data_IF_230299394135
#
_entry.id   IF_230299394135
#
_cell.length_a   1.000
_cell.length_b   1.000
_cell.length_c   1.000
_cell.angle_alpha   90.00
_cell.angle_beta   90.00
_cell.angle_gamma   90.00
#
_symmetry.space_group_name_H-M   'P 1'
#
loop_
_entity.id
_entity.type
_entity.pdbx_description
1 polymer ?
#
# COMPACT_ATOMS: atom_id res chain seq x y z
N UNK A 1 -13.87 15.41 -26.87
CA UNK A 1 -12.50 14.94 -26.34
C UNK A 1 -12.48 14.23 -25.30
N UNK A 2 -13.08 12.97 -24.72
CA UNK A 2 -13.08 13.09 -23.16
C UNK A 2 -11.84 11.93 -22.41
N UNK A 3 -11.86 12.90 -21.75
CA UNK A 3 -10.39 12.39 -20.72
C UNK A 3 -10.89 11.00 -20.08
N UNK A 4 -9.72 10.14 -20.55
CA UNK A 4 -9.56 8.90 -18.87
C UNK A 4 -9.22 9.33 -17.52
N UNK A 5 -9.97 9.79 -16.65
CA UNK A 5 -9.96 9.89 -15.61
C UNK A 5 -9.56 8.71 -14.80
N UNK A 6 -9.09 8.41 -14.01
CA UNK A 6 -8.10 7.09 -13.51
C UNK A 6 -9.09 5.65 -13.80
N UNK A 7 -8.91 4.86 -14.37
CA UNK A 7 -9.41 3.66 -13.75
C UNK A 7 -9.73 3.26 -12.84
N UNK A 8 -10.51 3.09 -11.82
CA UNK A 8 -10.71 2.79 -10.27
C UNK A 8 -11.16 1.25 -10.47
N UNK A 9 -10.32 0.37 -10.46
CA UNK A 9 -10.27 -0.83 -10.59
C UNK A 9 -11.94 -1.47 -10.20
N UNK A 10 -12.42 -2.06 -11.20
CA UNK A 10 -13.63 -2.08 -10.69
C UNK A 10 -13.76 -3.25 -9.11
N UNK A 11 -14.25 -3.35 -8.21
CA UNK A 11 -14.19 -4.45 -7.25
C UNK A 11 -14.69 -5.49 -7.71
N UNK A 12 -13.74 -6.54 -8.09
CA UNK A 12 -14.53 -7.91 -8.23
C UNK A 12 -14.95 -8.37 -7.42
N UNK A 13 -16.15 -8.86 -8.26
CA UNK A 13 -17.61 -9.52 -7.55
C UNK A 13 -17.21 -10.78 -7.36
N UNK A 14 -16.63 -10.96 -6.25
CA UNK A 14 -16.94 -12.32 -6.04
C UNK A 14 -17.57 -12.96 -4.93
N UNK A 15 -18.23 -14.48 -5.35
CA UNK A 15 -19.12 -14.41 -4.32
C UNK A 15 -18.21 -14.82 -2.79
N UNK A 16 -19.45 -14.44 -1.71
CA UNK A 16 -19.01 -14.45 -0.63
C UNK A 16 -19.18 -16.49 -0.47
N UNK A 17 -18.02 -17.00 0.02
CA UNK A 17 -17.79 -18.15 0.74
C UNK A 17 -18.02 -18.36 1.65
N UNK A 18 -19.37 -18.89 2.09
CA UNK A 18 -19.72 -19.88 3.03
C UNK A 18 -19.37 -21.50 3.33
N UNK A 19 -19.27 -22.25 4.34
CA UNK A 19 -18.74 -21.78 5.29
C UNK A 19 -17.26 -20.72 5.00
N UNK A 20 -16.47 -20.75 6.31
CA UNK A 20 -15.19 -19.47 6.17
C UNK A 20 -14.38 -20.58 6.11
N UNK A 21 -13.40 -20.96 5.07
CA UNK A 21 -12.71 -21.70 4.81
C UNK A 21 -11.20 -21.66 6.23
N UNK A 22 -11.52 -23.31 7.01
CA UNK A 22 -10.75 -23.28 8.47
C UNK A 22 -9.28 -22.73 8.23
N UNK A 23 -8.64 -22.93 7.49
CA UNK A 23 -7.21 -23.00 6.72
C UNK A 23 -6.55 -21.36 7.32
N UNK A 24 -7.58 -20.24 7.45
CA UNK A 24 -7.51 -19.24 7.98
C UNK A 24 -8.26 -19.16 9.48
N UNK A 25 -7.32 -18.19 10.09
CA UNK A 25 -7.95 -18.69 11.67
C UNK A 25 -8.05 -17.06 11.61
N UNK A 26 -9.15 -16.78 11.26
CA UNK A 26 -9.43 -15.20 12.05
C UNK A 26 -9.54 -14.89 13.46
N UNK A 27 -9.19 -14.05 14.23
CA UNK A 27 -9.55 -13.40 15.49
C UNK A 27 -10.30 -11.93 15.57
N UNK A 28 -11.59 -12.20 15.82
CA UNK A 28 -12.29 -10.87 15.72
C UNK A 28 -12.21 -9.86 16.66
N UNK A 29 -11.32 -10.72 17.88
CA UNK A 29 -11.14 -9.62 19.60
C UNK A 29 -9.90 -8.75 18.95
N UNK A 30 -8.88 -9.79 18.60
CA UNK A 30 -7.51 -9.15 17.71
C UNK A 30 -7.59 -8.14 16.87
N UNK A 31 -8.64 -8.46 15.59
CA UNK A 31 -8.69 -8.33 14.40
C UNK A 31 -7.49 -8.34 13.53
N UNK A 32 -7.13 -9.70 13.93
CA UNK A 32 -5.77 -10.17 13.30
C UNK A 32 -6.55 -11.75 12.11
N UNK A 33 -5.73 -11.77 10.98
CA UNK A 33 -6.09 -13.02 10.39
C UNK A 33 -4.96 -13.42 9.81
N UNK A 34 -4.65 -15.04 9.24
CA UNK A 34 -3.42 -15.86 8.81
C UNK A 34 -3.31 -15.65 7.11
N UNK A 35 -4.36 -15.09 6.65
CA UNK A 35 -4.79 -14.89 5.05
C UNK A 35 -3.79 -14.24 4.19
N UNK A 36 -3.00 -14.32 2.70
CA UNK A 36 -2.62 -13.59 2.38
C UNK A 36 -2.64 -12.56 2.03
N UNK A 37 -4.13 -12.07 2.04
CA UNK A 37 -4.31 -10.71 1.86
C UNK A 37 -3.79 -9.50 3.50
N UNK A 38 -4.65 -10.09 4.53
CA UNK A 38 -3.48 -9.90 6.21
C UNK A 38 -2.50 -9.59 5.96
N UNK A 39 -1.61 -10.81 5.76
CA UNK A 39 -0.41 -11.09 5.68
C UNK A 39 0.47 -9.79 4.97
N UNK A 40 -0.27 -9.67 3.23
CA UNK A 40 0.26 -8.35 2.79
C UNK A 40 0.03 -7.03 3.37
N UNK A 41 -1.03 -6.86 3.67
CA UNK A 41 -1.49 -5.28 4.22
C UNK A 41 -2.22 -5.75 5.34
N UNK A 42 -2.14 -5.64 6.80
CA UNK A 42 -2.71 -5.52 8.26
C UNK A 42 -3.12 -4.22 8.17
N UNK A 43 -3.28 -2.96 7.34
CA UNK A 43 -4.10 -2.49 7.32
C UNK A 43 -5.50 -2.36 6.38
N UNK A 44 -5.54 -3.46 5.55
CA UNK A 44 -6.59 -3.91 4.84
C UNK A 44 -7.59 -4.61 5.61
N UNK A 45 -8.62 -4.53 5.58
CA UNK A 45 -9.93 -5.29 5.98
C UNK A 45 -10.15 -6.78 4.76
N UNK A 46 -9.97 -7.92 5.24
CA UNK A 46 -9.75 -8.96 5.03
C UNK A 46 -11.19 -9.59 4.75
N UNK A 47 -11.68 -10.12 4.17
CA UNK A 47 -13.14 -10.95 3.92
C UNK A 47 -13.23 -11.92 5.11
N UNK A 48 -12.67 -12.42 6.01
CA UNK A 48 -12.58 -13.13 6.68
C UNK A 48 -12.99 -12.71 8.35
N UNK A 49 -11.86 -11.55 8.63
CA UNK A 49 -12.47 -10.85 9.56
C UNK A 49 -14.17 -9.94 9.32
N UNK A 50 -14.22 -9.59 7.84
CA UNK A 50 -16.13 -8.92 8.19
C UNK A 50 -16.98 -10.06 8.09
N UNK A 51 -16.42 -11.37 7.49
CA UNK A 51 -17.41 -12.56 8.22
C UNK A 51 -17.07 -13.11 9.30
N UNK A 52 -16.74 -12.79 10.61
CA UNK A 52 -16.23 -13.13 11.67
C UNK A 52 -17.28 -12.35 12.67
N UNK A 53 -17.92 -11.25 11.89
CA UNK A 53 -18.32 -10.11 12.76
C UNK A 53 -20.11 -9.77 12.28
N UNK A 54 -20.41 -9.47 13.47
CA UNK A 54 -22.19 -8.52 12.97
C UNK A 54 -21.85 -7.39 11.87
N UNK A 55 -23.05 -7.95 10.53
CA UNK A 55 -23.06 -6.48 9.93
C UNK A 55 -22.94 -5.38 10.93
N UNK A 56 -22.15 -4.63 10.55
CA UNK A 56 -22.24 -3.04 10.26
C UNK A 56 -22.77 -2.02 9.49
N UNK A 57 -23.51 -1.10 10.03
CA UNK A 57 -24.04 0.17 9.26
C UNK A 57 -23.19 0.60 8.29
N UNK A 58 -23.50 1.29 7.44
CA UNK A 58 -22.57 2.43 6.47
C UNK A 58 -22.18 3.28 7.08
N UNK A 59 -22.60 3.76 8.06
CA UNK A 59 -22.13 4.77 9.37
C UNK A 59 -20.78 4.66 9.93
N UNK A 60 -20.34 3.30 10.08
CA UNK A 60 -19.43 2.78 10.60
C UNK A 60 -18.38 3.19 9.75
N UNK A 61 -18.19 3.53 8.75
CA UNK A 61 -16.58 3.92 7.59
C UNK A 61 -16.57 5.40 7.92
N UNK A 62 -17.08 6.08 8.97
CA UNK A 62 -17.15 7.68 9.03
C UNK A 62 -16.82 7.81 9.95
N UNK A 63 -17.08 6.68 11.03
CA UNK A 63 -16.14 6.63 12.82
C UNK A 63 -15.36 6.31 13.11
N UNK A 64 -15.17 5.20 12.21
CA UNK A 64 -14.01 3.97 12.89
C UNK A 64 -13.24 5.02 12.72
N UNK A 65 -11.87 4.36 14.12
CA UNK A 65 -10.29 5.25 14.06
C UNK A 65 -10.03 3.73 13.97
N UNK A 66 -8.61 4.16 13.10
CA UNK A 66 -7.25 3.06 12.63
C UNK A 66 -6.11 3.57 13.97
N UNK A 67 -5.92 2.01 13.89
CA UNK A 67 -4.72 2.09 14.93
C UNK A 67 -3.37 1.62 14.67
N UNK A 68 -2.39 1.60 15.01
CA UNK A 68 -1.08 1.60 14.65
C UNK A 68 -0.71 -0.19 15.29
N UNK A 69 -1.48 -0.05 16.64
CA UNK A 69 -1.38 -1.56 17.83
C UNK A 69 -2.71 -2.34 17.68
N UNK A 70 -2.89 -3.61 17.80
CA UNK A 70 -4.06 -4.31 17.92
C UNK A 70 -4.69 -3.95 19.26
N UNK A 71 -5.80 -4.34 19.20
CA UNK A 71 -6.58 -3.99 17.22
C UNK A 71 -6.77 -2.93 16.51
N UNK A 72 -6.89 -3.42 15.47
CA UNK A 72 -5.82 -2.01 13.83
C UNK A 72 -7.51 -1.39 14.08
N UNK A 73 -8.46 -1.92 14.88
CA UNK A 73 -9.91 -1.23 13.72
C UNK A 73 -11.18 -1.20 15.62
N UNK A 74 -11.13 0.07 15.91
CA UNK A 74 -11.66 0.19 16.91
C UNK A 74 -13.30 0.75 16.59
N UNK A 75 -14.34 0.06 17.28
CA UNK A 75 -15.83 0.79 16.94
C UNK A 75 -16.55 -0.18 17.80
N UNK A 76 -17.42 0.42 18.53
CA UNK A 76 -18.35 -0.34 19.83
C UNK A 76 -19.79 -0.93 18.38
N UNK A 77 -19.72 -0.98 16.66
CA UNK A 77 -20.62 -2.11 16.07
C UNK A 77 -19.93 -3.61 15.88
N UNK A 78 -18.39 -3.29 16.18
CA UNK A 78 -17.87 -4.28 15.87
C UNK A 78 -17.72 -5.26 16.81
N UNK A 79 -18.81 -6.07 16.75
CA UNK A 79 -19.21 -7.29 17.61
C UNK A 79 -18.87 -8.89 16.87
N UNK A 80 -17.78 -9.39 17.41
CA UNK A 80 -17.71 -10.59 17.16
C UNK A 80 -19.02 -12.07 16.95
N UNK A 81 -19.19 -12.67 16.10
CA UNK A 81 -20.32 -13.32 16.15
C UNK A 81 -20.38 -14.63 16.80
N UNK A 82 -18.98 -15.17 18.06
CA UNK A 82 -18.96 -15.79 18.99
C UNK A 82 -19.50 -14.77 20.13
N UNK A 83 -19.79 -13.86 20.10
CA UNK A 83 -20.18 -13.25 21.56
C UNK A 83 -21.30 -13.18 21.91
N UNK A 84 -21.82 -14.69 22.08
CA UNK A 84 -23.25 -14.75 22.45
C UNK A 84 -22.83 -15.95 23.27
N UNK A 85 -22.38 -16.09 24.68
CA UNK A 85 -22.83 -16.07 25.77
C UNK A 85 -22.84 -15.81 27.17
N UNK A 86 -23.40 -14.81 27.42
CA UNK A 86 -22.51 -13.93 28.82
C UNK A 86 -24.42 -13.49 29.21
N UNK A 87 -24.92 -14.30 29.62
CA UNK A 87 -25.59 -14.09 30.86
C UNK A 87 -26.16 -15.36 31.74
N UNK A 88 -26.51 -15.08 33.34
CA UNK A 88 -25.96 -16.15 34.12
C UNK A 88 -26.89 -17.18 34.53
N UNK A 89 -26.76 -18.09 35.28
CA UNK A 89 -27.52 -19.24 36.08
C UNK A 89 -27.53 -20.37 35.26
N UNK A 90 -27.17 -21.87 35.31
CA UNK A 90 -27.66 -22.35 36.69
C UNK A 90 -26.05 -24.04 36.68
N UNK A 91 -25.21 -23.73 37.31
CA UNK A 91 -24.81 -25.33 37.26
C UNK A 91 -25.44 -26.49 37.85
N UNK A 92 -25.01 -28.02 38.19
CA UNK A 92 -24.00 -28.76 37.53
C UNK A 92 -24.27 -30.04 37.19
N UNK A 93 -23.90 -31.32 37.52
CA UNK A 93 -22.19 -31.71 37.32
C UNK A 93 -21.48 -31.97 36.32
N UNK A 94 -19.95 -32.32 36.62
CA UNK A 94 -18.64 -33.19 36.50
C UNK A 94 -18.91 -34.54 35.36
N UNK A 95 -17.60 -34.58 34.85
CA UNK A 95 -16.46 -35.51 35.19
C UNK A 95 -15.21 -34.89 34.65
N UNK A 96 -14.13 -35.05 35.99
CA UNK A 96 -12.94 -34.61 36.28
C UNK A 96 -11.74 -36.08 35.07
N UNK A 97 -11.17 -36.10 34.52
CA UNK A 97 -9.90 -36.51 34.43
C UNK A 97 -8.43 -35.81 34.02
N UNK A 98 -7.40 -35.95 34.92
CA UNK A 98 -6.30 -35.23 35.17
C UNK A 98 -5.31 -35.59 33.94
N UNK A 99 -4.20 -34.26 33.58
CA UNK A 99 -3.45 -33.67 33.46
C UNK A 99 -2.34 -35.48 33.26
N UNK A 100 -1.61 -35.41 31.56
CA UNK A 100 -0.50 -35.58 31.87
C UNK A 100 0.31 -34.69 30.48
N UNK A 101 1.30 -34.01 31.36
CA UNK A 101 2.70 -33.46 30.71
C UNK A 101 3.63 -34.83 30.21
N UNK A 102 4.08 -35.01 28.91
CA UNK A 102 5.86 -34.57 29.06
C UNK A 102 6.64 -34.07 27.88
N UNK A 103 7.69 -33.47 28.39
CA UNK A 103 8.53 -32.96 27.93
C UNK A 103 9.61 -33.52 26.71
N UNK A 104 9.82 -32.49 25.86
CA UNK A 104 11.05 -32.32 24.98
C UNK A 104 11.06 -33.14 23.87
N UNK A 105 11.05 -31.94 22.60
CA UNK A 105 12.55 -32.18 21.90
C UNK A 105 12.63 -30.77 21.25
N UNK A 106 13.69 -30.38 21.56
CA UNK A 106 14.42 -29.37 20.96
C UNK A 106 15.02 -29.86 19.68
N UNK A 107 13.97 -29.58 18.48
CA UNK A 107 14.69 -29.41 16.88
C UNK A 107 15.38 -28.27 16.29
N UNK A 108 16.05 -27.77 15.49
CA UNK A 108 16.09 -26.67 15.17
C UNK A 108 15.12 -25.70 14.63
N UNK A 109 15.14 -24.43 15.30
CA UNK A 109 14.36 -23.76 14.52
C UNK A 109 15.30 -23.39 13.36
N UNK A 110 14.83 -23.74 12.12
CA UNK A 110 15.37 -23.07 10.83
C UNK A 110 14.86 -21.91 10.63
N UNK A 111 15.58 -20.63 10.91
CA UNK A 111 15.07 -19.27 10.30
C UNK A 111 14.66 -19.11 9.12
N UNK A 112 12.94 -18.96 9.66
CA UNK A 112 12.45 -18.77 8.19
C UNK A 112 12.06 -17.02 7.75
N UNK A 113 13.25 -16.22 8.28
CA UNK A 113 13.72 -14.83 8.25
C UNK A 113 14.10 -14.39 7.00
N UNK A 114 14.38 -15.25 5.73
CA UNK A 114 15.44 -14.84 5.03
C UNK A 114 14.81 -14.59 3.35
N UNK A 115 13.75 -15.17 3.57
CA UNK A 115 12.87 -15.03 2.16
C UNK A 115 12.45 -13.66 1.94
N UNK A 116 12.03 -13.27 2.88
CA UNK A 116 11.62 -12.07 2.82
C UNK A 116 12.56 -10.23 2.26
N UNK A 117 13.54 -10.57 2.71
CA UNK A 117 14.75 -9.67 2.86
C UNK A 117 15.24 -9.82 1.24
N UNK A 118 15.50 -10.92 1.01
CA UNK A 118 16.40 -11.46 -0.41
C UNK A 118 14.84 -10.89 -1.01
N UNK A 119 13.98 -11.23 -1.55
CA UNK A 119 12.78 -10.64 -2.20
C UNK A 119 13.02 -9.18 -2.21
N UNK A 120 13.02 -8.28 -1.06
CA UNK A 120 13.02 -7.12 -1.16
C UNK A 120 14.47 -6.32 -2.16
N UNK A 121 15.42 -7.01 -1.62
CA UNK A 121 16.92 -6.56 -2.30
C UNK A 121 16.67 -7.07 -3.51
N UNK A 122 16.37 -7.87 -3.95
CA UNK A 122 15.90 -8.03 -5.59
C UNK A 122 15.31 -7.03 -6.06
N UNK A 123 13.76 -6.84 -5.60
CA UNK A 123 12.80 -5.67 -6.31
C UNK A 123 13.49 -5.11 -6.54
N UNK A 124 14.68 -4.37 -5.03
CA UNK A 124 15.90 -2.79 -5.55
C UNK A 124 16.18 -2.96 -6.24
N UNK A 125 17.35 -3.92 -6.62
CA UNK A 125 18.04 -4.93 -8.02
C UNK A 125 17.24 -4.17 -9.24
N UNK A 126 16.22 -5.03 -9.34
CA UNK A 126 15.20 -4.51 -10.33
C UNK A 126 15.02 -3.33 -10.60
N UNK A 127 15.05 -2.95 -9.67
CA UNK A 127 14.31 -1.20 -9.68
C UNK A 127 15.64 -0.50 -10.23
N UNK A 128 16.73 -0.69 -9.36
CA UNK A 128 17.97 0.18 -9.45
C UNK A 128 18.21 0.19 -11.16
N UNK A 129 18.75 -1.30 -11.86
CA UNK A 129 18.68 -1.31 -12.96
C UNK A 129 17.57 -0.81 -13.69
N UNK A 130 16.16 -1.35 -13.81
CA UNK A 130 15.47 -0.43 -14.94
C UNK A 130 15.40 1.29 -14.69
N UNK A 131 15.61 1.74 -13.89
CA UNK A 131 15.54 3.69 -13.76
C UNK A 131 16.97 3.86 -14.48
N UNK A 132 17.75 3.08 -14.49
CA UNK A 132 19.48 3.08 -14.56
C UNK A 132 19.06 3.39 -16.34
N UNK A 133 18.31 2.02 -16.45
CA UNK A 133 18.31 2.26 -18.44
C UNK A 133 17.50 3.23 -18.74
N UNK A 134 16.51 3.34 -17.47
CA UNK A 134 15.63 4.85 -18.42
C UNK A 134 15.95 5.83 -18.28
N UNK A 135 17.07 6.19 -17.52
CA UNK A 135 18.07 7.57 -17.48
C UNK A 135 18.69 7.56 -18.95
N UNK A 136 19.71 5.98 -19.30
CA UNK A 136 20.51 5.91 -20.15
C UNK A 136 19.31 6.62 -21.48
N UNK A 137 18.51 5.92 -21.80
CA UNK A 137 17.44 6.23 -23.09
C UNK A 137 17.55 7.41 -22.73
N UNK A 138 17.03 8.57 -21.71
CA UNK A 138 16.71 9.93 -21.93
C UNK A 138 17.86 10.32 -22.14
N UNK A 139 19.20 10.10 -22.00
CA UNK A 139 20.07 10.36 -22.01
C UNK A 139 20.56 10.65 -23.47
N UNK A 140 20.63 9.39 -24.45
CA UNK A 140 20.95 9.45 -25.61
C UNK A 140 19.75 9.81 -26.09
N UNK A 141 18.57 9.88 -25.70
CA UNK A 141 17.26 11.33 -26.47
C UNK A 141 17.32 12.25 -26.65
N UNK A 142 18.01 12.73 -25.68
CA UNK A 142 18.59 14.44 -25.26
C UNK A 142 19.61 14.15 -26.38
N UNK A 143 20.76 13.53 -26.44
CA UNK A 143 21.83 14.27 -27.79
C UNK A 143 21.19 13.73 -29.40
N UNK A 144 20.29 13.31 -29.48
CA UNK A 144 19.63 13.04 -30.79
C UNK A 144 18.65 14.76 -30.77
N UNK A 145 17.78 15.05 -29.94
CA UNK A 145 17.18 15.86 -29.96
C UNK A 145 18.43 17.51 -30.16
N UNK A 146 19.37 17.44 -29.47
CA UNK A 146 21.17 17.73 -29.60
C UNK A 146 21.40 18.37 -31.00
N UNK A 147 21.16 16.58 -32.19
CA UNK A 147 21.53 16.95 -33.21
C UNK A 147 21.04 17.59 -33.91
N UNK A 148 18.98 17.28 -33.56
CA UNK A 148 18.06 17.73 -34.53
C UNK A 148 18.05 18.88 -34.61
N UNK A 149 18.53 19.60 -33.04
CA UNK A 149 18.61 20.95 -33.71
C UNK A 149 19.47 21.76 -34.83
N UNK A 150 20.68 21.52 -34.90
CA UNK A 150 21.40 22.32 -36.41
C UNK A 150 20.05 22.21 -37.55
N UNK A 151 19.29 21.17 -37.64
CA UNK A 151 18.68 21.25 -39.03
C UNK A 151 17.22 22.03 -38.92
N UNK A 152 16.42 22.67 -37.53
CA UNK A 152 15.81 23.48 -37.16
C UNK A 152 14.32 23.26 -37.99
N UNK A 153 13.79 21.68 -38.42
CA UNK A 153 13.05 21.34 -38.96
C UNK A 153 11.90 21.23 -37.92
N UNK A 154 10.45 22.18 -38.37
CA UNK A 154 9.46 22.38 -37.27
C UNK A 154 8.70 21.23 -36.62
N UNK A 155 8.67 20.54 -37.80
CA UNK A 155 7.69 19.22 -38.47
C UNK A 155 8.37 18.27 -37.17
N UNK A 156 9.11 17.87 -36.90
CA UNK A 156 10.39 17.13 -35.80
C UNK A 156 9.80 17.17 -34.46
N UNK A 157 9.81 19.21 -34.53
CA UNK A 157 9.71 19.65 -33.07
C UNK A 157 8.10 19.35 -33.06
N UNK A 158 7.29 19.46 -33.90
CA UNK A 158 5.46 19.30 -33.69
C UNK A 158 5.01 17.57 -33.19
N UNK A 159 6.46 16.67 -33.90
CA UNK A 159 5.89 15.36 -33.46
C UNK A 159 6.25 14.96 -31.83
N UNK A 160 7.71 15.48 -31.60
CA UNK A 160 8.05 15.51 -30.39
C UNK A 160 7.25 16.09 -29.19
N UNK A 161 6.34 17.02 -29.56
CA UNK A 161 5.50 17.56 -28.55
C UNK A 161 4.53 17.10 -28.36
N UNK A 162 3.86 16.53 -29.75
CA UNK A 162 2.33 15.64 -29.65
C UNK A 162 3.15 14.28 -28.84
N UNK A 163 3.45 13.42 -29.30
CA UNK A 163 4.23 12.37 -28.52
C UNK A 163 4.42 12.52 -27.44
N UNK A 164 4.95 13.35 -26.97
CA UNK A 164 5.53 13.93 -25.71
C UNK A 164 5.21 14.82 -24.67
N UNK A 165 3.70 15.16 -24.96
CA UNK A 165 3.05 16.34 -23.99
C UNK A 165 2.37 15.72 -22.80
N UNK A 166 2.37 14.26 -22.35
CA UNK A 166 1.91 13.82 -21.45
C UNK A 166 3.53 13.57 -20.11
N UNK A 167 4.19 13.06 -21.03
CA UNK A 167 5.51 13.42 -20.02
C UNK A 167 6.36 15.12 -20.19
N UNK A 168 6.41 15.86 -21.01
CA UNK A 168 6.45 17.12 -20.72
C UNK A 168 5.83 17.55 -19.01
N UNK A 169 4.28 17.52 -19.37
CA UNK A 169 3.45 17.55 -17.93
C UNK A 169 3.79 16.96 -17.37
N UNK A 170 4.35 15.84 -17.09
CA UNK A 170 5.02 15.38 -15.85
C UNK A 170 6.25 16.11 -15.56
N UNK A 171 7.08 16.07 -15.93
CA UNK A 171 8.49 16.69 -16.13
C UNK A 171 8.35 17.95 -15.41
N UNK A 172 7.37 18.82 -15.78
CA UNK A 172 6.39 20.08 -15.46
C UNK A 172 6.30 20.02 -13.80
N UNK A 173 5.42 18.96 -13.59
CA UNK A 173 5.26 18.57 -12.08
C UNK A 173 5.85 18.25 -11.39
N UNK A 174 6.84 17.73 -11.94
CA UNK A 174 8.05 17.21 -11.19
C UNK A 174 9.13 18.69 -10.68
N UNK A 175 9.24 19.34 -11.44
CA UNK A 175 10.09 20.76 -11.72
C UNK A 175 9.33 21.81 -10.28
N UNK A 176 7.91 21.63 -10.47
CA UNK A 176 7.08 22.46 -9.48
C UNK A 176 6.98 22.05 -8.37
N UNK A 177 7.14 20.88 -8.00
CA UNK A 177 7.37 20.29 -6.53
C UNK A 177 8.34 20.38 -6.20
N UNK A 178 9.39 20.43 -6.88
CA UNK A 178 11.17 20.79 -6.51
C UNK A 178 11.33 22.06 -6.16
N UNK A 179 10.56 23.00 -7.23
CA UNK A 179 10.94 24.34 -6.85
C UNK A 179 9.61 24.54 -5.72
N UNK A 180 8.80 24.61 -5.26
CA UNK A 180 7.61 24.61 -4.02
C UNK A 180 8.41 24.09 -2.78
N UNK A 181 8.89 22.69 -3.02
CA UNK A 181 9.90 22.32 -1.39
C UNK A 181 10.71 23.15 -1.50
N UNK A 182 11.76 23.14 -2.02
CA UNK A 182 13.07 24.61 -2.46
C UNK A 182 13.21 26.22 -2.35
N UNK A 183 11.59 26.30 -2.23
CA UNK A 183 11.17 27.67 -1.97
C UNK A 183 11.09 28.00 -0.78
N UNK A 184 11.72 29.04 -0.12
CA UNK A 184 11.24 29.72 1.57
C UNK A 184 9.99 30.43 1.40
N UNK A 185 9.36 30.89 0.40
CA UNK A 185 8.35 31.62 0.26
C UNK A 185 7.17 31.39 -0.15
N UNK A 186 7.29 30.00 -0.83
CA UNK A 186 5.95 29.24 -0.75
C UNK A 186 5.57 28.78 -0.02
N UNK A 187 4.07 28.36 0.11
CA UNK A 187 3.25 27.66 0.67
C UNK A 187 3.90 26.10 0.63
N UNK A 188 4.05 25.25 1.82
CA UNK A 188 3.70 23.89 1.82
C UNK A 188 3.17 22.93 1.09
N UNK A 189 3.81 22.38 -0.14
CA UNK A 189 3.01 21.37 -0.61
C UNK A 189 1.90 20.97 -0.08
N UNK A 190 0.54 20.55 -0.31
CA UNK A 190 0.02 19.75 0.20
C UNK A 190 0.39 18.35 -0.48
N UNK A 191 0.54 17.19 0.41
CA UNK A 191 0.89 15.98 0.30
C UNK A 191 -0.07 15.12 -0.02
N UNK A 192 -1.25 15.20 -0.20
CA UNK A 192 -2.54 14.57 -0.94
C UNK A 192 -3.58 15.76 -2.22
N UNK A 193 -2.83 17.11 -2.32
CA UNK A 193 -3.78 17.62 -3.45
C UNK A 193 -3.51 17.45 -4.49
N UNK A 194 -4.77 16.94 -5.61
CA UNK A 194 -4.90 16.44 -6.96
C UNK A 194 -3.94 17.18 -7.68
N UNK A 195 -3.48 18.50 -7.68
CA UNK A 195 -2.13 18.61 -8.30
C UNK A 195 -0.89 17.70 -8.35
N UNK A 196 -0.96 16.97 -6.96
CA UNK A 196 0.40 16.36 -6.99
C UNK A 196 0.16 14.85 -6.76
N UNK A 197 -0.89 14.16 -7.12
CA UNK A 197 -1.34 12.55 -7.40
C UNK A 197 -0.05 11.94 -8.30
N UNK A 198 0.57 12.59 -9.11
CA UNK A 198 1.94 12.12 -10.30
C UNK A 198 3.26 12.46 -9.81
N UNK A 199 3.16 13.04 -9.09
CA UNK A 199 4.37 13.54 -7.84
C UNK A 199 4.79 12.65 -6.70
N UNK A 200 3.81 12.16 -6.08
CA UNK A 200 3.30 11.78 -5.02
C UNK A 200 4.77 11.43 -4.37
N UNK A 201 4.97 10.42 -4.85
CA UNK A 201 6.58 9.45 -4.44
C UNK A 201 7.53 10.19 -5.11
N UNK A 202 7.62 11.62 -5.60
CA UNK A 202 9.13 12.00 -6.12
C UNK A 202 9.83 12.41 -4.46
N UNK A 203 10.87 12.12 -4.37
CA UNK A 203 11.64 12.95 -3.41
C UNK A 203 12.66 13.87 -4.13
N UNK A 204 12.53 15.45 -3.89
CA UNK A 204 13.32 16.54 -4.41
C UNK A 204 14.70 16.60 -3.92
N UNK A 205 15.60 17.23 -4.77
CA UNK A 205 16.82 17.41 -4.24
C UNK A 205 17.14 18.48 -3.22
N UNK A 206 17.77 17.82 -2.13
CA UNK A 206 18.28 19.04 -1.64
C UNK A 206 18.67 20.58 -1.54
N UNK A 207 18.31 21.45 -0.96
CA UNK A 207 18.67 22.88 -1.80
C UNK A 207 20.49 22.48 -1.38
N UNK A 208 20.87 23.79 -2.08
CA UNK A 208 22.03 23.86 -2.41
C UNK A 208 22.42 24.64 -1.04
N UNK A 209 21.57 25.55 0.13
CA UNK A 209 21.83 25.41 1.44
C UNK A 209 22.10 24.27 2.33
N UNK A 210 21.75 23.18 1.87
CA UNK A 210 21.61 22.53 3.29
C UNK A 210 23.02 21.40 2.54
N UNK A 211 23.91 21.82 1.50
CA UNK A 211 25.05 20.97 1.19
C UNK A 211 26.14 21.44 1.62
N UNK A 212 25.89 22.39 2.67
CA UNK A 212 27.48 22.93 3.16
C UNK A 212 27.60 22.81 4.73
N UNK A 213 26.27 22.16 4.77
CA UNK A 213 26.19 22.12 6.31
C UNK A 213 26.54 20.38 7.16
#
# INVERSE_FOLDING_TARGET
MSGDIGRYRRCKTTPITLPLNPKYRPDAHKWVCTCPYFCTSRFLICKHLVQAVHPVHPVFFLEVTRNRTSPFWIHSSLIPLDAVVASPTTSPPTTQYASIVPSGDNGPTVGLEDDSELAAIQARATYDERLSARISDLRNFINILEYQQQFGDPRFLDVVDREGAAFFRLLEQCQRRENAENSTRTAAPTTWGASNTNTMFLRTRPRLADHDT
#
